data_IF_821968719225
#
_entry.id   IF_821968719225
#
_cell.length_a   1.000
_cell.length_b   1.000
_cell.length_c   1.000
_cell.angle_alpha   90.00
_cell.angle_beta   90.00
_cell.angle_gamma   90.00
#
_symmetry.space_group_name_H-M   'P 1'
#
loop_
_entity.id
_entity.type
_entity.pdbx_description
1 polymer ?
#
# COMPACT_ATOMS: atom_id res chain seq x y z
N UNK A 1 10.90 17.35 8.77
CA UNK A 1 9.96 17.06 10.06
C UNK A 1 10.45 15.29 10.18
N UNK A 2 9.95 15.13 11.13
CA UNK A 2 10.39 13.79 10.99
C UNK A 2 8.76 13.11 11.58
N UNK A 3 8.21 12.10 11.17
CA UNK A 3 7.38 11.42 10.67
C UNK A 3 7.08 9.99 11.53
N UNK A 4 7.87 9.51 11.90
CA UNK A 4 8.47 8.38 12.16
C UNK A 4 7.86 7.45 13.07
N UNK A 5 7.01 7.48 14.00
CA UNK A 5 6.69 6.33 14.65
C UNK A 5 5.46 6.15 13.91
N UNK A 6 4.77 6.78 13.59
CA UNK A 6 3.31 6.22 12.89
C UNK A 6 3.33 5.55 11.95
N UNK A 7 4.30 5.84 11.47
CA UNK A 7 4.97 5.17 10.09
C UNK A 7 5.05 3.53 10.09
N UNK A 8 6.19 3.73 11.26
CA UNK A 8 6.59 1.78 11.61
C UNK A 8 5.62 1.53 11.75
N UNK A 9 4.52 1.97 12.96
CA UNK A 9 3.04 1.54 13.09
C UNK A 9 2.17 0.26 11.98
N UNK A 10 1.96 1.76 11.37
CA UNK A 10 1.18 1.66 10.01
C UNK A 10 2.08 0.36 9.01
N UNK A 11 2.91 0.18 9.33
CA UNK A 11 3.95 -0.59 8.13
C UNK A 11 3.15 -2.39 8.80
N UNK A 12 3.57 -2.31 10.02
CA UNK A 12 3.15 -3.32 10.36
C UNK A 12 1.65 -4.01 10.58
N UNK A 13 0.87 -3.00 10.71
CA UNK A 13 -0.62 -3.25 10.34
C UNK A 13 -0.72 -3.84 8.88
N UNK A 14 -0.37 -3.07 7.95
CA UNK A 14 -0.45 -3.40 6.51
C UNK A 14 -0.14 -4.86 6.66
N UNK A 15 1.12 -4.92 7.35
CA UNK A 15 1.79 -6.77 6.56
C UNK A 15 1.18 -7.54 7.73
N UNK A 16 0.37 -7.09 8.82
CA UNK A 16 -0.08 -8.12 9.71
C UNK A 16 -1.66 -8.56 8.89
N UNK A 17 -2.46 -7.67 8.31
CA UNK A 17 -3.41 -7.95 7.66
C UNK A 17 -3.57 -8.23 6.57
N UNK A 18 -2.28 -8.52 5.56
CA UNK A 18 -2.02 -8.66 4.58
C UNK A 18 -1.35 -10.09 4.53
N UNK A 19 -1.07 -10.93 5.61
CA UNK A 19 -0.56 -11.94 5.90
C UNK A 19 -1.87 -12.61 6.43
N UNK A 20 -2.87 -12.09 7.12
CA UNK A 20 -4.07 -12.35 7.91
C UNK A 20 -4.83 -12.76 6.82
N UNK A 21 -5.18 -12.10 5.77
CA UNK A 21 -6.21 -12.27 4.70
C UNK A 21 -5.74 -13.21 3.24
N UNK A 22 -4.43 -12.78 3.20
CA UNK A 22 -4.09 -13.39 1.82
C UNK A 22 -2.57 -13.75 2.04
N UNK A 23 -1.93 -14.62 2.89
CA UNK A 23 -0.71 -15.02 3.15
C UNK A 23 0.24 -15.17 1.85
N UNK A 24 -0.41 -15.85 1.35
CA UNK A 24 0.36 -16.62 -0.25
C UNK A 24 0.56 -15.63 -0.88
N UNK A 25 -0.53 -14.88 -1.22
CA UNK A 25 -0.05 -13.64 -2.13
C UNK A 25 0.43 -12.52 -1.68
N UNK A 26 0.31 -12.33 -0.45
CA UNK A 26 1.46 -11.32 -0.05
C UNK A 26 2.58 -11.49 0.17
N UNK A 27 3.38 -12.60 0.41
CA UNK A 27 4.51 -13.56 0.31
C UNK A 27 4.73 -13.55 -1.26
N UNK A 28 4.49 -14.00 -2.48
CA UNK A 28 4.85 -13.77 -3.27
C UNK A 28 4.78 -12.54 -3.90
N UNK A 29 3.95 -11.80 -3.79
CA UNK A 29 4.24 -10.69 -4.41
C UNK A 29 5.31 -9.54 -3.29
N UNK A 30 5.29 -10.06 -2.16
CA UNK A 30 6.72 -9.19 -1.83
C UNK A 30 7.92 -9.32 -2.09
N UNK A 31 7.88 -10.95 -2.64
CA UNK A 31 9.22 -11.62 -3.43
C UNK A 31 9.09 -10.78 -4.99
N UNK A 32 8.28 -10.17 -5.58
CA UNK A 32 8.66 -9.33 -6.58
C UNK A 32 9.13 -8.07 -6.56
N UNK A 33 8.53 -7.72 -4.68
CA UNK A 33 8.78 -5.92 -4.76
C UNK A 33 10.46 -6.04 -4.18
N UNK A 34 10.66 -6.81 -3.93
CA UNK A 34 12.58 -6.91 -3.26
C UNK A 34 13.17 -7.22 -4.61
N UNK A 35 12.80 -8.10 -5.46
CA UNK A 35 13.64 -8.84 -6.82
C UNK A 35 13.80 -7.16 -7.94
N UNK A 36 12.43 -6.79 -7.78
CA UNK A 36 12.38 -5.35 -8.85
C UNK A 36 12.66 -3.98 -7.98
N UNK A 37 12.44 -3.62 -7.08
CA UNK A 37 12.90 -2.42 -6.23
C UNK A 37 13.58 -2.70 -5.13
N UNK A 38 14.08 -3.83 -4.79
CA UNK A 38 15.16 -3.81 -3.64
C UNK A 38 14.44 -3.34 -2.35
N UNK A 39 13.37 -3.42 -2.13
CA UNK A 39 12.43 -3.05 -0.51
C UNK A 39 10.95 -4.15 -0.97
N UNK A 40 10.50 -4.18 0.73
CA UNK A 40 9.09 -4.71 0.94
C UNK A 40 7.62 -3.98 0.48
N UNK A 41 7.44 -4.73 -0.54
CA UNK A 41 5.96 -3.87 -0.33
C UNK A 41 5.17 -3.07 0.36
N UNK A 42 5.52 -2.84 1.74
CA UNK A 42 4.14 -1.98 2.52
C UNK A 42 5.45 -0.61 2.13
N UNK A 43 6.70 -1.24 2.36
CA UNK A 43 7.79 0.21 2.35
C UNK A 43 7.87 0.70 0.90
N UNK A 44 7.15 0.29 -0.05
CA UNK A 44 7.14 0.80 -1.29
C UNK A 44 5.87 1.39 -1.75
N UNK A 45 4.84 0.87 -0.80
CA UNK A 45 3.15 1.62 -0.84
C UNK A 45 3.88 2.70 -0.39
N UNK A 46 4.49 3.43 0.28
CA UNK A 46 4.41 4.23 1.67
C UNK A 46 5.18 5.47 0.82
N UNK A 47 6.17 5.05 0.27
CA UNK A 47 7.57 5.84 -0.48
C UNK A 47 7.44 6.22 -1.82
N UNK A 48 7.02 5.20 -2.83
CA UNK A 48 7.09 4.99 -3.84
C UNK A 48 5.84 3.98 -4.92
N UNK A 49 4.36 4.73 -4.01
CA UNK A 49 3.13 3.56 -4.44
C UNK A 49 3.17 3.60 -6.34
N UNK A 50 3.43 4.23 -6.87
CA UNK A 50 3.80 4.27 -8.45
C UNK A 50 4.66 3.19 -8.45
N UNK A 51 5.37 2.86 -8.16
CA UNK A 51 6.24 1.54 -8.20
C UNK A 51 5.36 0.66 -7.93
N UNK A 52 4.87 0.15 -6.92
CA UNK A 52 4.13 -0.70 -6.40
C UNK A 52 3.26 -1.19 -7.32
N UNK A 53 2.03 0.12 -8.03
CA UNK A 53 1.43 -0.26 -8.93
C UNK A 53 1.83 -0.67 -10.52
N UNK A 54 3.34 -0.01 -10.62
CA UNK A 54 3.54 -0.85 -11.90
C UNK A 54 3.97 -2.07 -11.58
N UNK A 55 4.31 -3.02 -10.59
CA UNK A 55 4.87 -4.33 -10.26
C UNK A 55 3.62 -4.77 -10.05
N UNK A 56 2.54 -4.64 -9.70
CA UNK A 56 1.08 -5.08 -9.71
C UNK A 56 0.47 -5.48 -11.07
N UNK A 57 0.91 -4.60 -11.79
CA UNK A 57 0.13 -4.53 -13.75
C UNK A 57 1.19 -5.48 -13.81
N UNK A 58 2.50 -5.38 -13.76
CA UNK A 58 3.44 -6.96 -14.68
C UNK A 58 3.09 -7.95 -13.72
N UNK A 59 2.90 -8.27 -12.51
CA UNK A 59 2.46 -9.43 -12.06
C UNK A 59 0.99 -9.63 -12.65
N UNK A 60 0.04 -9.20 -12.55
CA UNK A 60 -1.50 -9.47 -12.93
C UNK A 60 -1.91 -9.10 -14.17
N UNK A 61 -1.27 -8.23 -15.26
CA UNK A 61 -1.36 -8.30 -16.59
C UNK A 61 -3.01 -7.43 -16.51
N UNK A 62 -3.73 -7.59 -15.53
CA UNK A 62 -4.99 -6.86 -15.46
C UNK A 62 -5.80 -6.01 -14.35
N UNK A 63 -6.31 -4.69 -14.89
CA UNK A 63 -6.51 -3.55 -13.49
C UNK A 63 -7.47 -4.42 -12.49
N UNK A 64 -8.53 -5.03 -12.96
CA UNK A 64 -9.20 -5.19 -11.25
C UNK A 64 -8.46 -6.15 -10.48
N UNK A 65 -7.85 -6.96 -11.07
CA UNK A 65 -6.97 -8.13 -9.94
C UNK A 65 -5.75 -7.05 -9.20
N UNK A 66 -5.30 -6.29 -9.73
CA UNK A 66 -4.47 -4.88 -9.69
C UNK A 66 -5.18 -3.70 -8.20
N UNK A 67 -6.31 -4.24 -8.82
CA UNK A 67 -7.04 -3.15 -7.64
C UNK A 67 -7.44 -3.90 -6.63
N UNK A 68 -7.75 -5.39 -6.60
CA UNK A 68 -8.37 -5.84 -5.20
C UNK A 68 -7.14 -5.83 -4.65
N UNK A 69 -5.90 -6.37 -5.16
CA UNK A 69 -4.73 -6.33 -4.49
C UNK A 69 -4.48 -5.68 -3.68
N UNK A 70 -4.43 -4.33 -4.17
CA UNK A 70 -4.27 -2.53 -3.69
C UNK A 70 -4.92 -2.39 -2.23
N UNK A 71 -6.62 -3.05 -2.48
CA UNK A 71 -7.24 -2.93 -1.36
C UNK A 71 -6.57 -3.97 -0.02
N UNK A 72 -5.94 -5.04 -0.45
CA UNK A 72 -5.55 -5.36 0.66
C UNK A 72 -4.24 -4.64 1.20
N UNK A 73 -3.64 -3.87 0.76
CA UNK A 73 -2.53 -2.99 1.36
C UNK A 73 -3.27 -1.63 2.54
N UNK A 74 -4.54 -1.15 1.41
CA UNK A 74 -4.94 0.28 1.57
C UNK A 74 -5.61 0.01 2.82
N UNK A 75 -6.48 -1.05 2.65
CA UNK A 75 -7.34 -1.56 3.93
C UNK A 75 -6.69 -0.86 5.41
N UNK A 76 -6.01 -1.86 5.67
CA UNK A 76 -5.73 -1.15 7.26
C UNK A 76 -5.22 0.10 7.35
N UNK A 77 -4.63 0.42 6.15
CA UNK A 77 -4.36 2.31 6.16
C UNK A 77 -6.14 2.93 7.17
N UNK A 78 -7.15 2.44 6.44
CA UNK A 78 -8.18 3.15 6.46
C UNK A 78 -8.82 3.00 8.04
N UNK A 79 -8.47 1.48 8.74
CA UNK A 79 -9.01 1.23 10.27
C UNK A 79 -7.81 1.71 10.82
N UNK A 80 -6.91 2.38 10.96
CA UNK A 80 -5.56 2.34 11.93
C UNK A 80 -5.99 3.83 11.61
N UNK A 81 -5.84 4.58 11.18
CA UNK A 81 -5.26 6.23 10.61
C UNK A 81 -7.12 6.80 10.94
N UNK A 82 -8.87 6.22 11.08
CA UNK A 82 -9.16 6.50 11.31
C UNK A 82 -9.54 7.89 10.28
N UNK A 83 -9.32 7.77 9.07
CA UNK A 83 -9.58 8.74 8.30
C UNK A 83 -11.11 8.57 7.58
N UNK A 84 -11.58 9.78 7.28
CA UNK A 84 -12.63 9.91 6.40
C UNK A 84 -12.62 9.24 5.10
N UNK A 85 -11.50 8.82 4.16
CA UNK A 85 -11.40 8.74 2.81
C UNK A 85 -11.27 7.49 2.79
N UNK A 86 -12.88 6.77 2.29
CA UNK A 86 -12.70 5.73 1.68
C UNK A 86 -11.85 4.74 1.13
N UNK A 87 -11.50 3.28 1.60
CA UNK A 87 -10.66 2.33 0.73
C UNK A 87 -10.87 2.27 -0.51
N UNK A 88 -11.92 2.34 -1.25
CA UNK A 88 -12.05 2.50 -2.34
C UNK A 88 -11.59 4.27 -2.93
N UNK A 89 -11.47 5.08 -2.51
CA UNK A 89 -10.74 6.48 -2.98
C UNK A 89 -9.37 6.33 -2.97
N UNK A 90 -8.90 5.31 -1.89
CA UNK A 90 -7.08 5.16 -1.75
C UNK A 90 -7.14 4.22 -3.04
N UNK A 91 -8.01 3.71 -3.05
CA UNK A 91 -7.15 2.81 -4.15
C UNK A 91 -7.60 3.31 -5.69
N UNK A 92 -9.08 4.22 -5.79
CA UNK A 92 -9.04 4.73 -7.18
C UNK A 92 -7.62 5.72 -7.34
N UNK A 93 -6.88 6.26 -6.28
CA UNK A 93 -5.85 7.21 -6.26
C UNK A 93 -4.32 5.97 -6.44
N UNK A 94 -4.41 5.30 -5.69
CA UNK A 94 -3.38 4.18 -6.55
C UNK A 94 -3.47 4.07 -7.58
N UNK A 95 -4.81 3.65 -8.17
CA UNK A 95 -4.82 3.21 -9.90
C UNK A 95 -4.61 4.69 -10.63
N UNK A 96 -5.14 5.45 -10.57
CA UNK A 96 -5.04 6.51 -11.56
C UNK A 96 -3.75 8.10 -11.38
N UNK A 97 -3.67 8.06 -10.11
CA UNK A 97 -2.76 9.26 -9.59
C UNK A 97 -2.21 8.79 -8.05
N UNK A 98 -0.87 7.78 -8.49
CA UNK A 98 -0.15 7.38 -7.54
C UNK A 98 0.92 8.50 -6.80
N UNK A 99 0.88 9.37 -7.39
CA UNK A 99 1.47 11.02 -6.82
C UNK A 99 0.85 11.35 -5.69
N UNK A 100 -0.32 11.60 -5.95
CA UNK A 100 -1.87 11.93 -5.26
C UNK A 100 -1.66 10.97 -3.88
N UNK A 101 -2.12 9.89 -4.06
CA UNK A 101 -1.86 8.95 -3.32
C UNK A 101 -0.60 9.54 -2.02
N UNK A 102 0.69 9.20 -2.28
CA UNK A 102 1.52 9.59 -1.91
C UNK A 102 1.63 10.67 -0.72
N UNK A 103 0.99 11.39 -1.52
CA UNK A 103 0.91 12.86 -0.45
C UNK A 103 -0.24 12.37 0.40
N UNK A 104 -1.58 11.97 0.07
CA UNK A 104 -2.74 11.69 1.12
C UNK A 104 -2.13 10.70 2.15
N UNK A 105 -1.32 9.59 1.51
CA UNK A 105 -0.92 8.75 3.06
C UNK A 105 0.09 9.67 3.77
N UNK A 106 1.38 10.83 3.04
CA UNK A 106 1.96 10.96 4.09
C UNK A 106 1.08 12.11 5.16
N UNK A 107 -0.04 12.47 4.59
CA UNK A 107 -0.53 13.80 5.37
C UNK A 107 -1.36 13.03 6.71
N UNK A 108 -2.21 11.70 6.20
CA UNK A 108 -2.63 11.05 7.33
C UNK A 108 -1.86 10.19 7.98
N UNK A 109 -0.44 9.89 7.90
CA UNK A 109 0.45 9.48 8.69
C UNK A 109 1.09 10.74 10.01
N UNK A 110 0.97 12.37 9.04
CA UNK A 110 1.74 13.16 9.94
C UNK A 110 0.69 13.75 11.02
N UNK A 111 -0.40 13.17 10.62
CA UNK A 111 -1.51 14.08 11.49
C UNK A 111 -1.71 13.12 12.92
N UNK A 112 -1.37 11.86 13.26
CA UNK A 112 -0.83 11.54 14.05
C UNK A 112 0.05 11.62 15.12
#
# INVERSE_FOLDING_TARGET
MACHPAAAEIKESIRNYAKSVVPGLFYTIDLYCRKLAGKDCVTILLEEPKTLRDILVRVYDLSPTVNLVARVFLYPVVIETNTDIPVEGLVSLFMNNPDELRRVLSDILCRK
#
